data_IF_855052784713
#
_entry.id   IF_855052784713
#
_cell.length_a   1.000
_cell.length_b   1.000
_cell.length_c   1.000
_cell.angle_alpha   90.00
_cell.angle_beta   90.00
_cell.angle_gamma   90.00
#
_symmetry.space_group_name_H-M   'P 1'
#
loop_
_entity.id
_entity.type
_entity.pdbx_description
1 polymer ?
#
# COMPACT_ATOMS: atom_id res chain seq x y z
N UNK A 1 -32.75 9.81 2.70
CA UNK A 1 -31.37 9.00 3.38
C UNK A 1 -31.41 8.27 2.34
N UNK A 2 -30.03 9.00 1.45
CA UNK A 2 -29.33 8.26 0.66
C UNK A 2 -27.77 8.79 0.56
N UNK A 3 -27.12 7.40 0.85
CA UNK A 3 -25.67 7.64 1.01
C UNK A 3 -25.27 7.49 -0.62
N UNK A 4 -24.22 7.88 -1.07
CA UNK A 4 -23.13 8.77 -0.51
C UNK A 4 -22.37 8.79 -2.56
N UNK A 5 -21.68 9.88 -1.87
CA UNK A 5 -20.70 10.84 -3.06
C UNK A 5 -19.93 9.46 -3.62
N UNK A 6 -19.71 10.07 -5.45
CA UNK A 6 -18.88 9.53 -6.17
C UNK A 6 -17.54 9.86 -5.37
N UNK A 7 -16.56 9.08 -5.83
CA UNK A 7 -15.24 9.70 -5.89
C UNK A 7 -14.13 9.26 -6.93
N UNK A 8 -14.21 9.13 -8.15
CA UNK A 8 -13.21 8.66 -8.85
C UNK A 8 -12.24 9.46 -8.72
N UNK A 9 -10.93 9.20 -8.34
CA UNK A 9 -9.81 10.01 -8.73
C UNK A 9 -8.80 9.10 -9.71
N UNK A 10 -9.24 9.42 -10.66
CA UNK A 10 -8.23 9.30 -11.57
C UNK A 10 -7.11 10.55 -11.57
N UNK A 11 -6.01 10.53 -11.49
CA UNK A 11 -4.89 10.94 -11.48
C UNK A 11 -3.88 11.03 -12.41
N UNK A 12 -3.29 11.71 -13.65
CA UNK A 12 -2.61 11.53 -14.52
C UNK A 12 -1.22 11.33 -14.10
N UNK A 13 -0.39 10.99 -14.83
CA UNK A 13 1.40 11.44 -15.04
C UNK A 13 1.81 12.92 -14.05
N UNK A 14 1.91 12.32 -12.82
CA UNK A 14 3.14 13.14 -11.91
C UNK A 14 4.06 11.78 -11.73
N UNK A 15 5.30 12.38 -11.30
CA UNK A 15 6.61 12.10 -11.23
C UNK A 15 6.80 11.76 -9.44
N UNK A 16 5.34 10.87 -9.83
CA UNK A 16 4.72 9.78 -8.44
C UNK A 16 6.48 9.26 -7.19
N UNK A 17 6.82 10.28 -6.61
CA UNK A 17 7.47 9.21 -5.55
C UNK A 17 6.47 8.98 -4.25
N UNK A 18 6.32 7.68 -4.81
CA UNK A 18 5.27 6.62 -4.56
C UNK A 18 5.25 6.62 -2.79
N UNK A 19 4.50 6.81 -2.47
CA UNK A 19 4.50 6.49 -1.22
C UNK A 19 5.09 5.45 -0.43
N UNK A 20 4.38 4.27 -1.64
CA UNK A 20 4.97 3.24 -1.20
C UNK A 20 6.27 2.42 -1.86
N UNK A 21 6.73 3.72 -2.82
CA UNK A 21 8.45 3.26 -2.87
C UNK A 21 9.66 3.11 -1.80
N UNK A 22 9.12 3.91 -0.68
CA UNK A 22 9.99 4.15 0.10
C UNK A 22 10.20 2.92 1.51
N UNK A 23 9.22 1.94 1.39
CA UNK A 23 8.92 0.83 2.38
C UNK A 23 8.91 -0.11 1.05
N UNK A 24 10.07 -0.73 1.42
CA UNK A 24 11.39 -2.17 1.03
C UNK A 24 9.93 -3.40 1.60
N UNK A 25 9.72 -4.65 0.97
CA UNK A 25 9.25 -5.41 2.28
C UNK A 25 9.90 -6.11 3.21
N UNK A 26 11.22 -5.51 3.36
CA UNK A 26 11.63 -5.35 4.59
C UNK A 26 11.38 -4.64 5.87
N UNK A 27 11.17 -3.32 4.97
CA UNK A 27 10.12 -2.14 5.84
C UNK A 27 8.82 -2.17 6.38
N UNK A 28 8.09 -3.44 5.61
CA UNK A 28 6.96 -3.92 6.22
C UNK A 28 6.51 -4.56 6.47
N UNK A 29 7.55 -5.61 6.71
CA UNK A 29 8.03 -6.42 7.62
C UNK A 29 8.53 -5.98 9.22
N UNK A 30 8.83 -5.12 9.05
CA UNK A 30 9.99 -4.16 10.47
C UNK A 30 8.38 -2.99 11.21
N UNK A 31 7.60 -2.92 10.81
CA UNK A 31 6.37 -2.62 11.14
C UNK A 31 5.10 -3.33 11.74
N UNK A 32 5.03 -4.59 11.32
CA UNK A 32 4.19 -5.98 11.56
C UNK A 32 4.80 -6.44 13.24
N UNK A 33 6.75 -6.54 12.78
CA UNK A 33 7.42 -6.91 13.95
C UNK A 33 7.10 -5.92 14.88
N UNK A 34 7.43 -4.84 14.78
CA UNK A 34 7.13 -3.62 16.04
C UNK A 34 6.13 -3.39 16.57
N UNK A 35 4.76 -3.89 15.61
CA UNK A 35 3.30 -3.74 16.51
C UNK A 35 3.12 -5.45 17.18
N UNK A 36 3.63 -6.42 16.65
CA UNK A 36 3.89 -7.54 17.39
C UNK A 36 4.75 -7.52 18.39
N UNK A 37 5.43 -6.69 18.87
CA UNK A 37 6.33 -6.36 19.87
C UNK A 37 5.70 -5.22 21.07
N UNK A 38 4.32 -4.71 20.89
CA UNK A 38 3.28 -4.09 21.17
C UNK A 38 3.63 -2.56 21.47
N UNK A 39 4.08 -2.12 20.23
CA UNK A 39 4.35 -0.67 20.03
C UNK A 39 3.32 -0.15 19.56
N UNK A 40 2.93 1.10 19.75
CA UNK A 40 1.57 2.20 19.10
C UNK A 40 1.43 2.17 17.97
N UNK A 41 0.57 1.92 17.39
CA UNK A 41 0.81 2.65 15.85
C UNK A 41 1.52 3.69 15.37
N UNK A 42 1.17 4.95 16.34
CA UNK A 42 1.84 6.27 16.47
C UNK A 42 3.32 6.42 16.15
N UNK A 43 3.58 5.24 17.20
CA UNK A 43 5.32 5.39 17.43
C UNK A 43 6.25 4.58 16.59
N UNK A 44 5.65 3.53 15.80
CA UNK A 44 5.73 3.00 14.56
C UNK A 44 5.79 4.03 13.50
N UNK A 45 4.84 4.35 13.35
CA UNK A 45 4.83 5.57 12.37
C UNK A 45 5.66 6.31 12.52
N UNK A 46 5.98 6.92 14.00
CA UNK A 46 7.32 7.93 13.79
C UNK A 46 8.58 7.92 13.73
N UNK A 47 8.93 5.93 13.91
CA UNK A 47 10.04 5.97 13.52
C UNK A 47 10.49 5.35 12.68
N UNK A 48 9.41 5.18 11.66
CA UNK A 48 9.20 5.23 9.69
C UNK A 48 9.62 5.39 9.29
N UNK A 49 8.81 7.16 9.63
CA UNK A 49 8.95 8.18 8.89
C UNK A 49 7.77 8.30 7.95
N UNK A 50 6.73 7.31 8.27
CA UNK A 50 5.30 6.87 7.47
C UNK A 50 4.12 7.66 8.06
N UNK A 51 3.11 7.54 7.37
CA UNK A 51 1.34 7.65 8.18
C UNK A 51 1.33 6.74 8.75
N UNK A 52 0.85 7.04 9.86
CA UNK A 52 -0.51 6.04 10.47
C UNK A 52 -1.64 5.04 9.77
N UNK A 53 -1.78 5.74 8.69
CA UNK A 53 -2.85 4.77 8.01
C UNK A 53 -2.04 3.89 7.03
N UNK A 54 -0.82 4.12 6.94
CA UNK A 54 -0.08 3.50 6.04
C UNK A 54 -0.01 2.08 7.20
N UNK A 55 0.64 2.53 8.46
CA UNK A 55 1.23 1.07 9.49
C UNK A 55 0.13 0.40 9.29
N UNK A 56 -1.42 1.30 9.76
CA UNK A 56 -2.05 0.02 9.69
C UNK A 56 -3.05 -1.09 8.73
N UNK A 57 -2.87 0.29 7.17
CA UNK A 57 -2.74 -0.87 5.89
C UNK A 57 -1.99 -1.80 6.40
N UNK A 58 -0.22 -2.43 6.47
CA UNK A 58 0.18 -2.94 6.14
C UNK A 58 0.00 -4.18 7.62
N UNK A 59 -0.77 -3.85 8.65
CA UNK A 59 -1.07 -4.50 9.72
C UNK A 59 -2.18 -5.38 9.38
N UNK A 60 -3.09 -4.93 9.12
CA UNK A 60 -4.39 -4.90 8.51
C UNK A 60 -4.28 -5.94 7.62
N UNK A 61 -3.37 -5.91 6.16
CA UNK A 61 -2.95 -6.96 5.29
C UNK A 61 -2.34 -8.20 5.85
N UNK A 62 -1.40 -7.76 6.88
CA UNK A 62 -1.04 -8.53 7.24
C UNK A 62 -1.25 -9.79 8.16
N UNK A 63 -2.62 -9.31 8.63
CA UNK A 63 -3.69 -10.09 9.56
C UNK A 63 -4.43 -11.32 8.33
N UNK A 64 -4.92 -10.71 7.15
CA UNK A 64 -5.66 -11.55 5.84
C UNK A 64 -4.41 -12.39 5.49
N UNK A 65 -3.15 -12.13 5.19
CA UNK A 65 -2.54 -12.77 4.24
C UNK A 65 -1.18 -12.76 4.57
N UNK A 66 -0.82 -12.98 5.50
CA UNK A 66 0.46 -13.09 6.78
C UNK A 66 1.48 -12.53 5.69
N UNK A 67 2.44 -13.29 5.75
CA UNK A 67 3.93 -12.89 5.30
C UNK A 67 3.47 -12.61 3.41
N UNK A 68 2.94 -13.27 2.72
CA UNK A 68 2.76 -13.20 1.45
C UNK A 68 1.80 -11.49 1.08
N UNK A 69 1.05 -11.16 2.06
CA UNK A 69 0.72 -9.90 1.70
C UNK A 69 1.49 -8.49 1.56
N UNK A 70 2.86 -8.53 2.43
CA UNK A 70 4.15 -8.10 2.52
C UNK A 70 4.90 -7.71 1.30
N UNK A 71 4.80 -8.83 0.25
CA UNK A 71 5.37 -9.02 -0.86
C UNK A 71 4.33 -7.76 -2.18
N UNK A 72 5.60 -6.92 -2.51
CA UNK A 72 4.70 -5.77 -3.72
C UNK A 72 3.71 -6.85 -4.47
N UNK A 73 2.83 -6.62 -4.54
CA UNK A 73 1.71 -7.06 -5.62
C UNK A 73 2.30 -6.04 -6.83
N UNK A 74 1.86 -6.25 -8.17
CA UNK A 74 2.00 -5.58 -9.51
C UNK A 74 0.59 -5.31 -8.93
N UNK A 75 0.73 -3.53 -9.16
CA UNK A 75 -0.08 -2.37 -9.46
C UNK A 75 -1.01 -2.40 -11.15
N UNK A 76 -0.49 -3.50 -11.48
CA UNK A 76 -1.03 -3.42 -12.98
C UNK A 76 -2.42 -4.06 -13.15
N UNK A 77 -3.09 -2.51 -13.79
CA UNK A 77 -4.55 -3.22 -14.08
C UNK A 77 -4.87 -4.55 -14.73
N UNK A 78 -5.97 -5.07 -14.15
CA UNK A 78 -6.19 -6.69 -14.82
C UNK A 78 -6.57 -6.62 -15.95
N UNK A 79 -7.22 -5.18 -17.00
CA UNK A 79 -7.79 -5.17 -17.93
C UNK A 79 -7.34 -3.85 -17.89
N UNK A 80 -5.65 -3.53 -19.42
CA UNK A 80 -5.35 -2.62 -19.97
C UNK A 80 -6.65 -2.46 -21.71
N UNK A 81 -7.55 -2.09 -21.43
CA UNK A 81 -8.21 -1.76 -23.06
C UNK A 81 -8.11 -1.16 -24.70
N UNK A 82 -6.40 -0.37 -23.88
CA UNK A 82 -5.70 0.19 -24.69
C UNK A 82 -4.82 -0.49 -25.24
N UNK A 83 -4.70 -2.28 -24.54
CA UNK A 83 -3.11 -2.70 -25.02
C UNK A 83 -3.07 -3.04 -27.11
N UNK A 84 -1.99 -2.10 -27.62
CA UNK A 84 -1.57 -2.17 -29.11
C UNK A 84 -1.10 -3.49 -29.17
N UNK A 85 -1.90 -4.39 -30.00
CA UNK A 85 -1.20 -5.51 -30.78
C UNK A 85 0.25 -5.22 -30.20
N UNK A 86 0.83 -6.51 -30.04
CA UNK A 86 2.95 -6.74 -30.52
C UNK A 86 2.30 -6.55 -31.91
N UNK A 87 3.07 -5.52 -32.81
CA UNK A 87 3.57 -6.03 -34.24
C UNK A 87 4.67 -6.80 -34.18
N UNK A 88 3.71 -8.22 -35.06
CA UNK A 88 4.52 -9.36 -35.37
C UNK A 88 5.81 -8.69 -37.00
#
# INVERSE_FOLDING_TARGET
>A
MGCGLSKAHSNPEVLVSHGNARLTVHGRRLIVQRHQAGWPQAHIAAAMGVSRKCVRTWIDRYATEGEAGLVTRSSRPHTMPTRTSDEV
#
